data_IF_833135754769
#
_entry.id   IF_833135754769
#
_cell.length_a   1.000
_cell.length_b   1.000
_cell.length_c   1.000
_cell.angle_alpha   90.00
_cell.angle_beta   90.00
_cell.angle_gamma   90.00
#
_symmetry.space_group_name_H-M   'P 1'
#
loop_
_entity.id
_entity.type
_entity.pdbx_description
1 polymer ?
#
# COMPACT_ATOMS: atom_id res chain seq x y z
N UNK A 1 -19.77 9.37 6.92
CA UNK A 1 -18.77 8.15 7.06
C UNK A 1 -17.88 8.58 8.23
N UNK A 2 -17.14 8.02 8.99
CA UNK A 2 -16.94 8.40 10.54
C UNK A 2 -15.33 9.55 10.36
N UNK A 3 -15.44 10.60 10.37
CA UNK A 3 -14.67 11.75 10.39
C UNK A 3 -13.34 11.17 10.94
N UNK A 4 -12.01 11.69 10.68
CA UNK A 4 -10.34 11.13 10.84
C UNK A 4 -10.64 10.21 11.24
N UNK A 5 -11.37 8.72 10.45
CA UNK A 5 -10.30 7.55 10.30
C UNK A 5 -10.03 7.01 9.12
N UNK A 6 -9.34 6.72 8.90
CA UNK A 6 -8.29 6.43 7.37
C UNK A 6 -8.34 4.71 7.58
N UNK A 7 -8.79 4.56 6.68
CA UNK A 7 -8.43 2.99 6.15
C UNK A 7 -7.17 2.83 5.59
N UNK A 8 -5.92 2.02 5.97
CA UNK A 8 -4.51 2.00 5.03
C UNK A 8 -4.58 0.39 4.73
N UNK A 9 -4.08 0.36 3.58
CA UNK A 9 -4.19 -0.79 2.57
C UNK A 9 -2.75 -0.78 2.24
N UNK A 10 -1.72 -2.34 2.69
CA UNK A 10 -0.91 -2.51 2.28
C UNK A 10 -0.60 -3.88 1.56
N UNK A 11 -0.22 -3.82 0.06
CA UNK A 11 -0.06 -4.87 -0.43
C UNK A 11 1.35 -5.30 -0.70
N UNK A 12 2.08 -5.93 0.05
CA UNK A 12 3.42 -6.09 0.25
C UNK A 12 3.78 -7.56 -0.99
N UNK A 13 4.67 -7.48 -1.62
CA UNK A 13 5.37 -8.34 -2.54
C UNK A 13 6.58 -9.58 -1.19
N UNK A 14 6.10 -10.57 -1.27
CA UNK A 14 6.37 -11.76 -0.57
C UNK A 14 7.27 -13.10 -1.43
N UNK A 15 7.13 -12.74 -3.07
CA UNK A 15 7.99 -13.41 -4.13
C UNK A 15 9.59 -14.08 -3.67
N UNK A 16 10.21 -14.81 -4.50
CA UNK A 16 11.16 -15.31 -4.27
C UNK A 16 12.51 -14.08 -3.93
N UNK A 17 12.23 -13.46 -4.58
CA UNK A 17 13.34 -11.91 -4.86
C UNK A 17 13.47 -11.44 -3.36
N UNK A 18 12.61 -11.24 -2.64
CA UNK A 18 12.31 -10.81 -1.27
C UNK A 18 13.43 -11.11 -0.06
N UNK A 19 13.45 -12.52 -0.39
CA UNK A 19 14.20 -13.75 0.59
C UNK A 19 15.19 -12.94 1.30
N UNK A 20 16.13 -12.29 0.77
CA UNK A 20 17.58 -11.60 1.14
C UNK A 20 17.36 -10.34 1.90
N UNK A 21 15.93 -9.77 1.52
CA UNK A 21 15.62 -8.37 2.04
C UNK A 21 14.58 -8.87 3.24
N UNK A 22 13.92 -9.57 3.72
CA UNK A 22 13.14 -10.29 4.56
C UNK A 22 13.06 -9.75 5.84
N UNK A 23 14.60 -9.76 6.39
CA UNK A 23 14.22 -8.98 7.66
C UNK A 23 14.45 -7.14 8.02
N UNK A 24 14.75 -7.27 6.89
CA UNK A 24 14.35 -5.26 6.53
C UNK A 24 12.98 -5.09 6.37
N UNK A 25 12.56 -5.84 5.32
CA UNK A 25 10.95 -5.46 4.96
C UNK A 25 10.15 -5.77 6.52
N UNK A 26 10.12 -6.78 7.40
CA UNK A 26 9.49 -7.01 8.26
C UNK A 26 9.75 -5.98 9.32
N UNK A 27 11.28 -5.06 9.68
CA UNK A 27 11.58 -4.28 10.13
C UNK A 27 11.32 -2.63 9.55
N UNK A 28 10.98 -2.62 8.59
CA UNK A 28 10.45 -1.61 7.72
C UNK A 28 9.05 -1.62 8.38
N UNK A 29 8.12 -2.74 7.86
CA UNK A 29 6.92 -2.65 7.85
C UNK A 29 6.50 -2.47 9.37
N UNK A 30 7.32 -3.08 10.58
CA UNK A 30 6.68 -2.75 11.72
C UNK A 30 7.17 -1.54 12.34
N UNK A 31 8.02 -0.85 11.98
CA UNK A 31 8.30 0.84 12.24
C UNK A 31 7.28 1.85 11.73
N UNK A 32 7.04 1.40 10.44
CA UNK A 32 5.75 2.36 9.50
C UNK A 32 4.24 2.20 10.95
N UNK A 33 4.32 0.97 10.95
CA UNK A 33 3.02 0.82 12.25
C UNK A 33 3.63 1.42 13.29
N UNK A 34 4.44 1.08 13.65
CA UNK A 34 4.94 2.01 15.48
C UNK A 34 4.58 3.41 15.06
N UNK A 35 5.19 4.02 13.84
CA UNK A 35 4.91 5.56 13.73
C UNK A 35 3.62 5.70 13.41
N UNK A 36 2.83 5.16 12.75
CA UNK A 36 1.51 4.89 12.34
C UNK A 36 0.81 4.98 13.76
N UNK A 37 0.94 4.37 14.59
CA UNK A 37 0.52 4.40 16.07
C UNK A 37 0.45 6.01 16.66
N UNK A 38 1.57 6.51 16.87
CA UNK A 38 1.70 7.81 17.03
C UNK A 38 1.01 8.74 16.47
N UNK A 39 0.08 8.70 15.35
CA UNK A 39 -0.24 9.87 14.22
C UNK A 39 -1.29 10.03 15.43
N UNK A 40 -2.27 11.22 14.99
CA UNK A 40 -3.65 11.50 15.35
C UNK A 40 -4.55 11.23 14.44
N UNK A 41 -5.56 11.16 14.87
CA UNK A 41 -6.91 9.75 14.36
C UNK A 41 -6.80 8.53 14.79
N UNK A 42 -8.13 8.29 14.12
CA UNK A 42 -8.15 6.57 14.12
C UNK A 42 -7.81 6.23 12.98
N UNK A 43 -6.63 4.84 12.74
CA UNK A 43 -7.12 3.92 11.05
C UNK A 43 -7.02 2.25 11.61
N UNK A 44 -7.54 2.11 10.34
CA UNK A 44 -7.74 0.14 10.46
C UNK A 44 -6.56 0.42 9.33
N UNK A 45 -6.04 -0.86 9.96
CA UNK A 45 -5.01 -1.28 8.91
C UNK A 45 -5.70 -2.64 8.19
N UNK A 46 -5.73 -2.82 6.95
CA UNK A 46 -5.70 -3.90 6.11
C UNK A 46 -3.99 -4.40 5.34
N UNK A 47 -3.40 -5.48 5.75
CA UNK A 47 -2.12 -5.98 5.72
C UNK A 47 -2.41 -7.45 4.39
N UNK A 48 -1.84 -7.23 3.71
CA UNK A 48 -2.11 -8.45 2.24
C UNK A 48 -0.50 -8.76 1.90
N UNK A 49 0.06 -9.73 2.02
CA UNK A 49 1.01 -10.54 1.75
C UNK A 49 1.35 -11.35 0.05
N UNK A 50 1.69 -10.92 -0.56
CA UNK A 50 1.53 -11.86 -2.15
C UNK A 50 3.00 -12.26 -2.47
N UNK A 51 2.80 -13.91 -2.97
CA UNK A 51 3.06 -14.11 -3.88
C UNK A 51 2.28 -14.87 -5.35
N UNK A 52 2.79 -16.62 -4.76
CA UNK A 52 1.45 -17.07 -5.76
C UNK A 52 0.15 -17.43 -5.56
N UNK A 53 0.52 -16.73 -3.72
CA UNK A 53 -0.51 -17.37 -3.18
C UNK A 53 -0.95 -15.85 -2.47
N UNK A 54 -2.37 -15.74 -1.98
CA UNK A 54 -2.79 -14.38 -1.40
C UNK A 54 -3.07 -14.35 0.19
N UNK A 55 -2.19 -13.68 1.08
CA UNK A 55 -1.88 -14.05 2.19
C UNK A 55 -3.08 -13.00 3.11
N UNK A 56 -3.57 -12.90 3.73
CA UNK A 56 -4.25 -11.62 4.26
C UNK A 56 -3.91 -11.96 6.05
N UNK A 57 -2.94 -11.22 6.33
CA UNK A 57 -2.57 -10.44 7.56
C UNK A 57 -3.23 -10.25 8.58
N UNK A 58 -3.62 -8.72 8.35
CA UNK A 58 -4.64 -8.22 8.91
C UNK A 58 -5.74 -7.83 7.69
N UNK A 59 -7.02 -7.42 8.67
CA UNK A 59 -8.09 -7.21 7.58
C UNK A 59 -8.77 -5.97 8.62
N UNK A 60 -8.71 -4.73 8.22
CA UNK A 60 -9.48 -3.45 8.90
C UNK A 60 -9.40 -3.73 10.73
N UNK A 61 -7.84 -4.22 10.93
CA UNK A 61 -8.01 -3.98 12.47
C UNK A 61 -7.45 -2.78 12.63
N UNK A 62 -8.33 -1.92 13.92
CA UNK A 62 -7.72 -1.24 14.38
C UNK A 62 -6.01 -1.06 14.72
N UNK A 63 -5.46 0.51 14.48
CA UNK A 63 -3.96 0.47 14.12
C UNK A 63 -3.36 0.20 15.79
N UNK A 64 -4.44 0.83 16.85
CA UNK A 64 -3.89 -0.08 18.23
C UNK A 64 -3.43 -1.37 18.47
N UNK A 65 -4.42 -2.25 17.87
CA UNK A 65 -4.40 -3.60 18.10
C UNK A 65 -4.22 -4.33 17.06
N UNK A 66 -3.33 -3.60 16.27
CA UNK A 66 -2.23 -4.52 14.84
C UNK A 66 -1.52 -4.98 15.78
N UNK A 67 -0.94 -6.51 15.24
CA UNK A 67 0.43 -7.08 15.64
C UNK A 67 1.55 -6.61 14.75
N UNK A 68 2.76 -7.19 14.84
CA UNK A 68 4.15 -6.96 14.32
C UNK A 68 4.04 -7.79 13.07
N UNK A 69 4.65 -7.98 12.31
CA UNK A 69 4.86 -8.75 11.14
C UNK A 69 5.94 -9.49 11.41
N UNK A 70 5.79 -10.81 11.54
CA UNK A 70 7.26 -11.77 11.84
C UNK A 70 7.70 -12.63 10.73
N UNK A 71 8.55 -13.20 10.89
CA UNK A 71 9.56 -14.49 9.99
C UNK A 71 8.31 -15.73 9.63
N UNK A 72 7.30 -15.88 10.93
CA UNK A 72 6.46 -17.08 10.31
C UNK A 72 4.86 -16.64 9.85
N UNK A 73 4.65 -14.94 9.39
CA UNK A 73 3.92 -14.82 8.43
C UNK A 73 4.39 -14.74 6.60
N UNK A 74 5.85 -14.05 6.87
CA UNK A 74 6.90 -13.04 6.07
C UNK A 74 7.95 -14.21 5.80
N UNK A 75 7.26 -15.10 4.96
CA UNK A 75 8.46 -16.35 4.63
C UNK A 75 8.41 -16.27 2.77
N UNK A 76 9.48 -15.30 2.53
CA UNK A 76 9.56 -14.90 0.52
C UNK A 76 9.55 -16.46 -0.08
N UNK A 77 8.87 -16.60 -1.07
CA UNK A 77 8.89 -17.50 -1.70
C UNK A 77 8.25 -17.42 -2.92
N UNK A 78 7.78 -18.63 -3.89
CA UNK A 78 7.49 -18.20 -5.55
C UNK A 78 7.56 -16.96 -6.43
N UNK A 79 6.93 -17.11 -7.43
CA UNK A 79 6.29 -15.75 -8.13
C UNK A 79 5.60 -14.54 -7.80
N UNK A 80 5.42 -13.54 -8.70
CA UNK A 80 4.90 -12.29 -8.48
C UNK A 80 4.04 -12.23 -8.83
N UNK A 81 2.68 -12.86 -8.34
CA UNK A 81 1.01 -12.57 -8.80
C UNK A 81 0.54 -11.06 -8.41
N UNK A 82 0.85 -10.12 -8.69
CA UNK A 82 0.94 -8.59 -8.52
C UNK A 82 -1.04 -8.09 -8.17
N UNK A 83 -1.27 -8.69 -9.67
CA UNK A 83 -2.40 -8.09 -10.22
C UNK A 83 -3.72 -8.90 -9.14
N UNK A 84 -3.11 -10.14 -9.14
CA UNK A 84 -4.54 -10.92 -8.51
C UNK A 84 -4.26 -10.51 -6.95
N UNK A 85 -2.89 -10.02 -6.51
CA UNK A 85 -3.43 -9.24 -5.19
C UNK A 85 -3.94 -8.23 -5.17
N UNK A 86 -3.53 -7.19 -5.61
CA UNK A 86 -3.99 -5.95 -5.64
C UNK A 86 -5.89 -5.80 -6.21
N UNK A 87 -5.99 -6.47 -7.54
CA UNK A 87 -7.54 -6.75 -7.81
C UNK A 87 -8.50 -7.50 -6.20
N UNK A 88 -8.12 -8.45 -5.58
CA UNK A 88 -8.31 -8.96 -5.09
C UNK A 88 -8.58 -8.43 -3.68
N UNK A 89 -7.82 -7.36 -2.89
CA UNK A 89 -7.54 -6.84 -2.36
C UNK A 89 -8.53 -5.45 -2.29
N UNK A 90 -8.52 -4.55 -3.35
CA UNK A 90 -9.73 -3.97 -3.89
C UNK A 90 -10.68 -4.40 -3.56
N UNK A 91 -11.27 -5.11 -4.25
CA UNK A 91 -12.73 -5.76 -4.36
C UNK A 91 -12.83 -5.87 -2.83
N UNK A 92 -12.17 -6.57 -1.83
CA UNK A 92 -11.88 -7.55 -0.28
C UNK A 92 -12.79 -6.22 0.58
N UNK A 93 -11.54 -4.84 0.47
CA UNK A 93 -11.88 -4.32 1.57
C UNK A 93 -12.83 -3.55 0.77
N UNK A 94 -13.77 -2.60 -0.68
CA UNK A 94 -14.29 -2.20 -1.53
C UNK A 94 -16.21 -2.64 -0.58
N UNK A 95 -15.97 -4.20 -0.86
CA UNK A 95 -16.88 -4.43 -0.38
C UNK A 95 -17.15 -4.71 1.15
N UNK A 96 -16.38 -4.96 2.29
CA UNK A 96 -16.04 -4.90 3.58
C UNK A 96 -16.79 -3.11 3.93
N UNK A 97 -16.09 -2.10 3.38
CA UNK A 97 -16.36 -0.75 3.51
C UNK A 97 -18.51 -0.88 3.14
N UNK A 98 -18.36 -1.14 2.39
CA UNK A 98 -19.74 -1.16 1.63
C UNK A 98 -20.70 -1.74 2.11
N UNK A 99 -20.63 -3.15 3.06
CA UNK A 99 -21.17 -3.29 4.18
C UNK A 99 -21.49 -2.95 5.74
N UNK A 100 -20.41 -2.10 5.93
CA UNK A 100 -19.87 -1.15 6.70
C UNK A 100 -21.63 -0.28 6.84
N UNK A 101 -22.04 0.14 7.97
CA UNK A 101 -22.91 1.75 8.12
C UNK A 101 -21.99 2.56 8.01
N UNK A 102 -22.78 3.62 6.92
CA UNK A 102 -21.98 4.80 6.13
C UNK A 102 -21.43 5.25 7.85
N UNK A 103 -21.99 5.89 8.98
CA UNK A 103 -21.60 6.32 9.83
C UNK A 103 -20.09 5.83 10.72
N UNK A 104 -19.73 4.60 10.47
CA UNK A 104 -18.59 3.47 10.76
C UNK A 104 -17.40 3.69 9.53
N UNK A 105 -18.08 3.91 8.21
CA UNK A 105 -17.20 3.84 6.97
C UNK A 105 -16.12 4.35 7.06
N UNK A 106 -14.58 4.39 7.10
CA UNK A 106 -13.26 5.18 7.07
C UNK A 106 -13.83 6.38 5.96
N UNK A 107 -13.51 7.90 6.71
CA UNK A 107 -13.81 8.96 5.24
C UNK A 107 -12.29 9.16 4.03
N UNK A 108 -11.30 8.26 4.39
CA UNK A 108 -10.04 8.03 3.86
C UNK A 108 -9.79 6.73 3.54
N UNK A 109 -9.44 6.64 2.16
CA UNK A 109 -8.57 4.66 2.07
C UNK A 109 -7.55 5.26 1.46
N UNK A 110 -6.02 4.61 1.93
CA UNK A 110 -4.86 5.18 1.23
C UNK A 110 -4.34 3.48 0.96
N UNK A 111 -3.90 3.26 -0.01
CA UNK A 111 -3.68 1.88 -0.80
C UNK A 111 -2.30 2.38 -1.21
N UNK A 112 -1.62 0.78 -0.54
CA UNK A 112 -0.46 1.35 -0.97
C UNK A 112 0.31 -0.24 -1.41
N UNK A 113 0.94 -0.51 -2.24
CA UNK A 113 1.68 -1.53 -3.29
C UNK A 113 3.15 -1.42 -2.73
N UNK A 114 3.91 -2.34 -2.61
CA UNK A 114 5.41 -2.14 -2.47
C UNK A 114 5.87 -3.97 -3.18
N UNK A 115 6.69 -3.74 -4.03
CA UNK A 115 7.13 -5.03 -4.50
C UNK A 115 8.51 -4.64 -5.05
N UNK A 116 9.48 -6.16 -5.32
CA UNK A 116 10.69 -5.53 -5.94
C UNK A 116 10.90 -6.78 -7.21
N UNK A 117 9.21 -6.76 -7.81
CA UNK A 117 9.99 -7.53 -9.16
C UNK A 117 8.55 -7.39 -9.91
N UNK A 118 8.81 -7.81 -11.43
CA UNK A 118 7.39 -7.74 -12.29
C UNK A 118 6.33 -8.63 -12.01
N UNK A 119 5.02 -8.32 -12.31
CA UNK A 119 3.93 -8.81 -12.64
C UNK A 119 4.32 -10.28 -13.39
N UNK A 120 3.96 -11.46 -12.99
CA UNK A 120 4.33 -12.58 -13.72
C UNK A 120 3.87 -14.38 -13.23
N UNK A 121 2.63 -14.14 -12.49
CA UNK A 121 2.20 -15.03 -11.95
C UNK A 121 0.72 -14.86 -11.82
N UNK A 122 0.14 -13.78 -11.96
CA UNK A 122 -1.53 -13.55 -11.88
C UNK A 122 -2.07 -14.47 -12.79
N UNK A 123 -3.22 -14.95 -12.57
CA UNK A 123 -4.08 -15.97 -13.55
C UNK A 123 -5.56 -15.12 -13.16
N UNK A 124 -5.86 -14.71 -12.39
CA UNK A 124 -7.54 -13.92 -12.47
C UNK A 124 -7.85 -12.69 -12.91
N UNK A 125 -6.96 -12.26 -12.74
CA UNK A 125 -6.75 -10.07 -12.87
C UNK A 125 -6.01 -9.80 -14.41
N UNK A 126 -6.53 -9.22 -15.12
CA UNK A 126 -5.17 -8.75 -16.29
C UNK A 126 -5.54 -7.06 -15.69
N UNK A 127 -3.91 -6.79 -16.98
CA UNK A 127 -3.61 -4.89 -16.56
C UNK A 127 -4.67 -4.32 -16.04
N UNK A 128 -5.73 -4.47 -17.55
CA UNK A 128 -6.72 -3.73 -17.70
C UNK A 128 -7.86 -3.49 -16.64
N UNK A 129 -8.22 -4.69 -16.14
CA UNK A 129 -9.03 -5.01 -15.28
C UNK A 129 -9.01 -4.41 -14.03
N UNK A 130 -7.55 -4.54 -13.32
CA UNK A 130 -7.08 -4.01 -12.39
C UNK A 130 -7.20 -2.30 -12.57
N UNK A 131 -6.30 -1.62 -13.85
CA UNK A 131 -6.92 -0.33 -13.73
C UNK A 131 -7.78 0.44 -13.91
N UNK A 132 -8.85 -0.27 -14.69
CA UNK A 132 -10.33 -0.15 -14.09
C UNK A 132 -10.59 -0.05 -12.92
N UNK A 133 -10.36 -0.77 -11.99
CA UNK A 133 -10.43 -0.79 -10.67
C UNK A 133 -10.35 0.15 -10.06
N UNK A 134 -8.54 0.51 -10.35
CA UNK A 134 -8.15 1.50 -9.35
C UNK A 134 -8.76 2.54 -9.78
N UNK A 135 -9.00 3.04 -11.16
CA UNK A 135 -10.10 4.19 -11.91
C UNK A 135 -11.14 4.32 -10.90
N UNK A 136 -11.67 3.84 -10.75
CA UNK A 136 -13.17 2.88 -10.35
C UNK A 136 -13.49 3.95 -8.98
N UNK A 137 -12.59 3.47 -7.94
CA UNK A 137 -12.15 3.94 -6.88
C UNK A 137 -11.64 4.77 -6.43
N UNK A 138 -10.52 5.64 -7.26
CA UNK A 138 -10.36 6.86 -7.05
C UNK A 138 -10.86 7.85 -7.63
N UNK A 139 -12.45 7.58 -8.62
CA UNK A 139 -12.89 8.91 -8.87
C UNK A 139 -13.87 8.65 -8.21
N UNK A 140 -15.16 7.75 -7.79
CA UNK A 140 -15.81 7.60 -7.04
C UNK A 140 -15.63 7.45 -5.60
N UNK A 141 -14.82 7.07 -4.96
CA UNK A 141 -14.54 6.53 -3.61
C UNK A 141 -13.25 7.80 -3.56
N UNK A 142 -12.50 8.61 -4.23
CA UNK A 142 -11.55 9.54 -3.40
C UNK A 142 -10.40 8.39 -3.19
N UNK A 143 -10.17 6.54 -3.14
CA UNK A 143 -9.22 6.41 -2.97
C UNK A 143 -7.94 6.63 -3.09
N UNK A 144 -6.74 6.71 -2.73
CA UNK A 144 -5.45 6.97 -2.91
C UNK A 144 -4.34 6.00 -3.13
N UNK A 145 -4.27 5.80 -4.25
CA UNK A 145 -2.97 4.69 -4.64
C UNK A 145 -1.36 5.10 -4.23
N UNK A 146 -0.80 4.43 -3.79
CA UNK A 146 0.88 4.67 -4.05
C UNK A 146 1.43 3.14 -4.39
N UNK A 147 2.50 3.30 -5.28
CA UNK A 147 3.35 2.35 -5.91
C UNK A 147 4.73 2.68 -5.73
N UNK A 148 5.15 1.37 -5.42
CA UNK A 148 6.94 1.76 -5.35
C UNK A 148 7.25 0.37 -5.56
N UNK A 149 8.16 0.61 -6.08
CA UNK A 149 8.78 -0.54 -6.92
C UNK A 149 10.42 -0.23 -6.97
N UNK A 150 10.87 -1.95 -7.07
CA UNK A 150 12.59 -1.74 -7.57
C UNK A 150 12.56 -2.99 -8.37
N UNK A 151 13.61 -2.52 -8.73
CA UNK A 151 14.04 -3.89 -9.88
C UNK A 151 13.17 -4.01 -11.52
N UNK A 152 12.26 -2.49 -11.36
CA UNK A 152 11.28 -2.66 -12.57
C UNK A 152 11.11 -0.82 -13.10
N UNK A 153 10.82 -0.77 -13.83
CA UNK A 153 10.35 0.18 -14.98
C UNK A 153 8.72 0.67 -13.64
N UNK A 154 9.39 1.24 -12.93
CA UNK A 154 8.14 1.81 -12.24
C UNK A 154 7.54 2.59 -12.46
N UNK A 155 7.60 3.52 -13.24
CA UNK A 155 6.98 4.50 -14.19
C UNK A 155 6.21 3.73 -15.31
N UNK A 156 6.71 3.05 -16.19
CA UNK A 156 5.74 2.21 -16.84
C UNK A 156 4.62 1.18 -16.38
N UNK A 157 5.18 0.33 -14.70
CA UNK A 157 3.77 -0.46 -14.42
C UNK A 157 3.20 0.66 -13.97
N UNK A 158 3.42 1.47 -13.28
CA UNK A 158 2.43 2.69 -12.57
C UNK A 158 1.43 3.20 -13.44
N UNK A 159 1.70 3.34 -14.89
CA UNK A 159 0.83 4.10 -15.60
C UNK A 159 0.11 2.90 -16.19
N UNK A 160 0.32 1.87 -16.47
CA UNK A 160 -0.19 0.25 -16.67
C UNK A 160 -1.33 0.33 -15.45
N UNK A 161 -1.03 0.34 -14.30
CA UNK A 161 -1.96 0.28 -13.07
C UNK A 161 -2.70 1.46 -13.01
N UNK A 162 -2.79 2.91 -13.62
CA UNK A 162 -3.27 4.01 -13.61
C UNK A 162 -3.15 4.77 -12.92
N UNK A 163 -2.04 4.31 -11.79
CA UNK A 163 -1.46 5.04 -10.86
C UNK A 163 -0.95 6.33 -11.02
N UNK A 164 -0.37 7.49 -10.43
CA UNK A 164 -0.18 8.86 -10.60
C UNK A 164 1.42 8.43 -10.36
N UNK A 165 2.26 8.95 -11.41
CA UNK A 165 3.58 9.33 -11.35
C UNK A 165 4.05 10.21 -10.16
N UNK A 166 2.85 10.72 -9.28
CA UNK A 166 3.54 11.35 -8.38
C UNK A 166 3.86 10.65 -7.10
N UNK A 167 3.07 9.62 -7.34
CA UNK A 167 2.56 8.54 -6.01
C UNK A 167 3.27 7.29 -6.52
N UNK A 168 3.85 7.10 -7.77
CA UNK A 168 4.92 6.03 -8.10
C UNK A 168 6.65 6.50 -7.68
N UNK A 169 6.94 5.57 -7.11
CA UNK A 169 8.39 5.89 -6.97
C UNK A 169 9.11 4.67 -6.82
N UNK A 170 11.02 4.83 -7.58
CA UNK A 170 11.65 3.59 -7.38
C UNK A 170 12.62 3.58 -5.99
N UNK A 171 12.73 2.57 -5.84
CA UNK A 171 13.52 2.42 -4.60
C UNK A 171 14.75 1.14 -5.48
N UNK A 172 16.05 1.40 -4.09
CA UNK A 172 16.91 -0.07 -4.44
C UNK A 172 16.70 -0.40 -3.75
N UNK A 173 16.41 -1.94 -3.71
CA UNK A 173 16.69 -3.42 -3.37
C UNK A 173 18.14 -3.72 -2.75
N UNK A 174 18.12 -3.57 -1.68
CA UNK A 174 19.13 -3.19 -0.86
C UNK A 174 18.92 -2.77 0.71
N UNK A 175 19.21 -3.45 1.55
CA UNK A 175 18.90 -3.23 3.15
C UNK A 175 18.13 -1.81 3.02
N UNK A 176 19.54 -1.26 3.25
CA UNK A 176 19.09 0.51 3.01
C UNK A 176 17.47 0.81 2.10
N UNK A 177 17.77 0.94 1.32
CA UNK A 177 16.52 0.97 0.45
C UNK A 177 15.07 0.51 0.70
N UNK A 178 15.62 -0.90 1.36
CA UNK A 178 14.01 -1.39 1.83
C UNK A 178 13.98 -1.04 3.41
N UNK A 179 14.12 -0.17 3.73
CA UNK A 179 13.95 0.60 5.26
C UNK A 179 13.70 2.23 5.00
N UNK A 180 14.49 2.78 4.15
CA UNK A 180 13.94 4.00 3.25
C UNK A 180 12.85 3.78 2.69
N UNK A 181 12.22 2.78 1.97
CA UNK A 181 11.01 2.62 1.25
C UNK A 181 9.81 2.46 2.38
N UNK A 182 10.03 1.95 3.25
CA UNK A 182 9.00 2.15 4.38
C UNK A 182 9.02 3.37 5.57
N UNK A 183 9.85 4.06 5.51
CA UNK A 183 10.20 5.47 6.23
C UNK A 183 9.13 6.38 5.36
N UNK A 184 9.31 6.62 4.11
CA UNK A 184 9.10 7.13 2.77
C UNK A 184 7.48 7.11 2.55
N UNK A 185 6.84 5.80 2.68
CA UNK A 185 5.51 5.41 2.32
C UNK A 185 4.77 5.61 4.09
N UNK A 186 5.59 5.64 4.99
CA UNK A 186 5.08 6.15 6.33
C UNK A 186 4.99 7.68 6.74
N UNK A 187 5.53 8.27 6.07
CA UNK A 187 5.64 9.72 5.67
C UNK A 187 4.59 10.33 4.71
N UNK A 188 4.28 9.55 3.72
CA UNK A 188 3.19 10.14 3.29
C UNK A 188 2.04 9.47 3.05
N UNK A 189 1.83 8.31 4.25
CA UNK A 189 0.30 8.09 4.99
C UNK A 189 0.21 9.19 5.58
N UNK A 190 0.94 9.81 6.50
CA UNK A 190 0.93 10.71 7.83
C UNK A 190 0.07 11.76 6.80
N UNK A 191 0.75 12.34 5.73
CA UNK A 191 0.37 13.56 5.07
C UNK A 191 -0.88 13.26 4.75
N UNK A 192 -1.63 11.92 4.31
CA UNK A 192 -3.07 11.56 4.10
C UNK A 192 -3.80 11.45 5.17
N UNK A 193 -3.02 11.10 6.40
CA UNK A 193 -3.74 10.75 7.50
C UNK A 193 -3.72 12.56 7.86
N UNK A 194 -3.65 13.48 7.83
CA UNK A 194 -3.29 14.89 8.61
C UNK A 194 -4.16 15.42 7.82
N UNK A 195 -4.67 15.28 6.61
CA UNK A 195 -5.52 16.32 5.67
C UNK A 195 -7.06 16.10 5.79
N UNK A 196 -8.02 16.73 5.68
CA UNK A 196 -9.59 16.39 5.67
C UNK A 196 -9.99 15.46 4.28
N UNK A 197 -10.81 14.72 4.19
CA UNK A 197 -11.09 13.64 3.10
C UNK A 197 -11.59 14.67 1.55
N UNK A 198 -12.10 15.77 2.00
CA UNK A 198 -12.15 16.17 0.80
C UNK A 198 -10.79 17.39 0.28
N UNK A 199 -9.64 17.69 1.16
CA UNK A 199 -8.43 17.99 0.91
C UNK A 199 -7.23 16.60 0.12
N UNK A 200 -7.78 15.60 0.36
CA UNK A 200 -6.91 14.38 0.41
C UNK A 200 -6.38 14.08 -0.97
N UNK A 201 -7.19 14.18 -2.53
CA UNK A 201 -7.07 14.34 -3.68
C UNK A 201 -6.81 16.02 -3.99
N UNK A 202 -6.06 16.99 -2.95
CA UNK A 202 -5.65 18.30 -3.78
C UNK A 202 -4.58 17.83 -4.09
N UNK A 203 -4.26 19.07 -5.12
CA UNK A 203 -2.70 19.30 -5.66
C UNK A 203 -1.35 19.45 -4.73
N UNK A 204 -1.99 19.93 -3.87
CA UNK A 204 -1.34 20.67 -2.98
C UNK A 204 -0.71 18.73 -1.77
N UNK A 205 -1.81 18.50 -1.50
CA UNK A 205 -2.07 17.20 -0.60
C UNK A 205 -0.97 16.04 -1.20
N UNK A 206 -1.28 15.70 -2.99
CA UNK A 206 -0.51 15.04 -3.57
C UNK A 206 1.38 15.26 -4.11
N UNK A 207 1.47 16.54 -3.90
CA UNK A 207 2.61 17.20 -3.86
C UNK A 207 3.51 16.87 -2.07
N UNK A 208 3.34 16.62 -1.54
CA UNK A 208 3.17 16.59 0.00
C UNK A 208 3.32 15.43 0.27
N UNK A 209 2.73 14.44 -0.48
CA UNK A 209 2.74 13.20 -0.63
C UNK A 209 3.89 12.26 -1.33
N UNK A 210 3.89 13.03 -2.57
CA UNK A 210 5.00 12.98 -3.46
C UNK A 210 6.15 13.18 -2.58
N UNK A 211 6.86 14.32 -2.02
CA UNK A 211 8.23 14.67 -1.79
C UNK A 211 8.22 13.70 -0.01
N UNK A 212 7.20 13.57 0.32
CA UNK A 212 7.74 12.33 1.44
C UNK A 212 8.18 11.11 0.63
N UNK A 213 7.41 10.45 -0.62
CA UNK A 213 8.00 9.74 -1.05
C UNK A 213 9.33 10.13 -1.66
N UNK A 214 10.04 10.83 -2.01
CA UNK A 214 11.47 11.42 -3.09
C UNK A 214 12.32 10.55 -1.84
N UNK A 215 12.02 10.39 -0.33
CA UNK A 215 13.25 9.54 0.38
C UNK A 215 13.48 8.05 -0.01
N UNK A 216 12.66 7.24 -0.86
CA UNK A 216 12.83 6.68 -1.31
C UNK A 216 13.88 5.96 -2.45
N UNK A 217 14.13 7.51 -2.76
CA UNK A 217 15.00 7.19 -4.16
C UNK A 217 16.42 7.82 -3.88
N UNK A 218 16.49 8.49 -2.64
CA UNK A 218 18.05 8.82 -2.03
C UNK A 218 18.89 7.60 -1.79
N UNK A 219 20.16 8.02 -2.24
CA UNK A 219 21.42 6.97 -2.38
C UNK A 219 21.57 6.75 -0.93
#
# INVERSE_FOLDING_TARGET
>A
MKKNLTQMVFVLDMSGSMKWLAPETIGGYNTMLADQKKEDGDALVTTVLFENRYIMVHDGVDIKKVQNLTDKEYRPEGMTAMLDAVGRTINHVGNRLADMPEEERPEKVVFTIITDGYENASHEFDWNTVKEMIKHQREKYSWVFTFLGANIDTMQVSNDLGISSMLSKTYRASKSGTEKVFSAASKSVSVARGVSADALNSAQTMCFMSSALDEAEEE
#
